data_IF_554860461938
#
_entry.id   IF_554860461938
#
_cell.length_a   1.000
_cell.length_b   1.000
_cell.length_c   1.000
_cell.angle_alpha   90.00
_cell.angle_beta   90.00
_cell.angle_gamma   90.00
#
_symmetry.space_group_name_H-M   'P 1'
#
loop_
_entity.id
_entity.type
_entity.pdbx_description
1 polymer ?
#
# COMPACT_ATOMS: atom_id res chain seq x y z
N UNK A 1 -19.45 26.96 -2.22
CA UNK A 1 -18.01 27.18 -2.17
C UNK A 1 -17.40 25.68 -1.09
N UNK A 2 -17.47 24.76 -1.90
CA UNK A 2 -17.07 23.80 -0.82
C UNK A 2 -15.37 23.52 -1.40
N UNK A 3 -14.79 24.50 -0.02
CA UNK A 3 -13.23 24.01 0.09
C UNK A 3 -13.22 22.27 -0.15
N UNK A 4 -12.79 22.09 -1.31
CA UNK A 4 -12.27 20.06 -1.07
C UNK A 4 -11.14 20.54 0.17
N UNK A 5 -11.42 20.34 0.97
CA UNK A 5 -10.15 19.79 2.01
C UNK A 5 -9.20 18.85 1.37
N UNK A 6 -7.54 19.39 0.68
CA UNK A 6 -7.04 18.10 -0.20
C UNK A 6 -6.60 17.22 0.55
N UNK A 7 -7.19 16.30 0.35
CA UNK A 7 -6.69 14.87 1.51
C UNK A 7 -5.15 14.97 1.08
N UNK A 8 -4.25 14.75 2.40
CA UNK A 8 -2.78 14.46 2.40
C UNK A 8 -2.31 13.04 1.94
N UNK A 9 -2.88 12.02 1.97
CA UNK A 9 -2.88 10.89 1.91
C UNK A 9 -4.02 10.61 0.97
N UNK A 10 -3.87 9.21 0.28
CA UNK A 10 -4.86 9.03 -0.99
C UNK A 10 -5.83 7.93 -0.09
N UNK A 11 -7.10 8.00 -0.42
CA UNK A 11 -8.38 7.26 0.22
C UNK A 11 -7.96 5.82 0.39
N UNK A 12 -7.72 4.89 1.34
CA UNK A 12 -7.56 3.57 1.73
C UNK A 12 -9.25 2.98 0.93
N UNK A 13 -8.96 2.31 0.19
CA UNK A 13 -10.18 1.53 -0.51
C UNK A 13 -10.34 0.35 0.04
N UNK A 14 -11.94 0.06 0.10
CA UNK A 14 -12.78 -0.80 0.24
C UNK A 14 -11.90 -2.07 0.34
N UNK A 15 -11.38 -2.47 -0.46
CA UNK A 15 -10.86 -4.09 -0.99
C UNK A 15 -9.31 -3.56 -0.61
N UNK A 16 -8.96 -2.47 -0.20
CA UNK A 16 -6.94 -2.90 0.36
C UNK A 16 -6.37 -2.16 -0.36
N UNK A 17 -7.00 -1.73 -2.07
CA UNK A 17 -5.93 -1.45 -2.95
C UNK A 17 -4.65 -0.57 -2.46
N UNK A 18 -3.82 -0.58 -2.84
CA UNK A 18 -2.66 0.45 -2.46
C UNK A 18 -2.34 0.87 -1.07
N UNK A 19 -2.79 -0.32 -0.39
CA UNK A 19 -3.11 -0.16 1.29
C UNK A 19 -1.02 0.01 1.88
N UNK A 20 -0.79 -0.29 1.40
CA UNK A 20 1.22 0.08 1.72
C UNK A 20 1.14 1.34 1.29
N UNK A 21 1.25 1.97 -0.01
CA UNK A 21 1.33 3.22 0.05
C UNK A 21 0.78 4.22 0.89
N UNK A 22 -0.64 3.86 1.24
CA UNK A 22 -1.55 4.55 2.24
C UNK A 22 -1.00 4.26 3.52
N UNK A 23 -0.39 2.62 3.99
CA UNK A 23 0.38 2.83 5.58
C UNK A 23 1.81 3.94 5.54
N UNK A 24 2.04 3.84 4.23
CA UNK A 24 3.58 4.62 4.45
C UNK A 24 3.44 6.02 4.34
N UNK A 25 2.66 6.71 3.60
CA UNK A 25 2.08 7.96 3.41
C UNK A 25 1.19 8.30 5.06
N UNK A 26 0.95 7.46 5.34
CA UNK A 26 -0.05 7.67 6.43
C UNK A 26 1.32 7.91 7.62
N UNK A 27 2.34 6.72 7.80
CA UNK A 27 3.42 7.06 8.71
C UNK A 27 4.22 8.11 8.70
N UNK A 28 4.25 8.43 7.63
CA UNK A 28 5.03 9.41 7.41
C UNK A 28 4.18 11.06 7.58
N UNK A 29 3.04 11.09 7.28
CA UNK A 29 2.14 11.96 7.78
C UNK A 29 2.22 12.07 9.34
N UNK A 30 2.08 11.25 9.99
CA UNK A 30 1.82 11.40 11.76
C UNK A 30 3.33 11.88 11.94
N UNK A 31 4.31 11.26 11.24
CA UNK A 31 5.59 11.68 11.86
C UNK A 31 5.51 13.30 11.96
N UNK A 32 5.30 13.58 10.49
CA UNK A 32 5.42 14.99 10.35
C UNK A 32 4.68 15.57 11.38
N UNK A 33 3.69 15.15 12.17
CA UNK A 33 2.56 15.53 12.65
C UNK A 33 3.15 15.79 14.42
N UNK A 34 4.68 15.08 14.57
CA UNK A 34 4.89 14.30 15.96
C UNK A 34 3.79 13.28 16.33
N UNK A 35 2.76 12.55 16.10
CA UNK A 35 1.92 11.65 16.28
C UNK A 35 2.19 10.55 16.09
N UNK A 36 3.17 10.07 15.65
CA UNK A 36 3.32 8.29 15.38
C UNK A 36 3.47 7.10 16.41
N UNK A 37 3.71 8.48 17.68
CA UNK A 37 3.65 6.95 18.94
C UNK A 37 1.84 7.11 19.34
N UNK A 38 1.03 8.00 18.79
CA UNK A 38 -0.54 7.20 19.06
C UNK A 38 -1.01 5.88 17.74
N UNK A 39 0.13 5.33 17.10
CA UNK A 39 -0.19 4.31 16.34
C UNK A 39 0.61 3.52 16.70
N UNK A 40 1.43 3.37 17.31
CA UNK A 40 2.88 2.45 17.76
C UNK A 40 2.32 1.91 19.35
N UNK A 41 2.58 0.71 19.23
CA UNK A 41 2.42 -0.18 20.33
C UNK A 41 3.43 0.00 21.43
N UNK A 42 2.10 -0.32 22.21
CA UNK A 42 3.07 0.28 23.35
C UNK A 42 3.24 -0.72 24.60
N UNK A 43 4.45 -0.87 25.23
CA UNK A 43 4.18 -1.66 26.70
C UNK A 43 2.89 -1.26 27.56
N UNK A 44 2.34 -2.14 28.45
CA UNK A 44 1.65 -2.39 29.81
C UNK A 44 1.79 -0.77 30.36
N UNK A 45 2.40 -0.70 30.83
CA UNK A 45 3.15 0.44 31.82
C UNK A 45 3.70 1.90 31.50
N UNK A 46 3.15 1.76 29.92
CA UNK A 46 3.45 3.16 29.00
C UNK A 46 2.19 4.64 29.65
N UNK A 47 2.68 5.23 29.44
CA UNK A 47 1.61 6.56 29.43
C UNK A 47 1.06 6.49 28.57
N UNK A 48 -0.04 6.99 28.24
CA UNK A 48 -1.30 7.04 27.47
C UNK A 48 -0.74 8.10 26.31
N UNK A 49 -0.76 8.31 25.39
CA UNK A 49 -0.97 9.40 24.66
C UNK A 49 -2.03 10.72 25.09
N UNK A 50 -1.38 11.59 25.12
CA UNK A 50 -2.52 12.99 25.58
C UNK A 50 -4.12 12.43 24.64
N UNK A 51 -5.26 13.14 25.35
CA UNK A 51 -6.28 12.43 24.58
C UNK A 51 -6.52 13.43 23.66
N UNK A 52 -5.84 14.58 23.49
CA UNK A 52 -6.30 15.39 21.93
C UNK A 52 -5.65 14.79 21.32
N UNK A 53 -4.48 14.43 21.06
CA UNK A 53 -3.52 13.87 20.18
C UNK A 53 -3.80 12.35 19.23
N UNK A 54 -4.73 11.47 20.32
CA UNK A 54 -5.24 10.22 20.44
C UNK A 54 -6.68 11.02 19.52
N UNK A 55 -7.29 11.97 19.40
CA UNK A 55 -8.57 12.38 18.95
C UNK A 55 -8.00 13.04 17.49
N UNK A 56 -6.76 13.47 17.72
CA UNK A 56 -6.21 14.11 16.23
C UNK A 56 -5.62 12.99 15.41
N UNK A 57 -5.25 12.15 15.54
CA UNK A 57 -4.95 10.37 14.86
C UNK A 57 -5.99 9.89 14.84
N UNK A 58 -6.95 9.57 15.37
CA UNK A 58 -8.33 8.88 15.11
C UNK A 58 -9.20 9.63 14.02
N UNK A 59 -9.58 11.23 14.25
CA UNK A 59 -9.84 11.66 13.06
C UNK A 59 -9.15 12.10 11.75
N UNK A 60 -7.50 11.85 11.81
CA UNK A 60 -6.75 11.75 10.22
C UNK A 60 -6.57 10.30 9.82
N UNK A 61 -6.77 9.35 10.85
CA UNK A 61 -7.42 8.00 9.88
C UNK A 61 -8.63 7.63 9.49
N UNK A 62 -9.67 8.08 10.36
CA UNK A 62 -10.69 7.99 9.54
C UNK A 62 -11.20 8.93 8.64
N UNK A 63 -10.54 10.07 7.93
CA UNK A 63 -10.57 10.79 7.18
C UNK A 63 -9.91 10.66 5.98
N UNK A 64 -9.05 9.13 6.15
CA UNK A 64 -8.26 8.86 5.04
C UNK A 64 -8.75 7.27 4.86
N UNK A 65 -9.67 6.31 4.90
CA UNK A 65 -10.18 5.51 4.99
C UNK A 65 -11.77 5.50 4.10
N UNK A 66 -12.14 5.12 3.15
CA UNK A 66 -13.54 4.39 2.95
C UNK A 66 -14.46 4.54 3.58
N UNK A 67 -15.59 5.09 3.16
CA UNK A 67 -16.79 5.23 4.33
C UNK A 67 -17.40 4.01 4.67
N UNK A 68 -17.59 3.09 4.04
CA UNK A 68 -18.05 1.69 4.39
C UNK A 68 -16.88 0.93 5.63
N UNK A 69 -15.76 1.49 5.28
CA UNK A 69 -14.89 1.00 6.74
C UNK A 69 -15.21 2.07 8.19
N UNK A 70 -15.38 3.47 7.98
CA UNK A 70 -15.86 3.91 9.20
C UNK A 70 -16.96 3.74 9.40
N UNK A 71 -18.09 3.03 8.63
CA UNK A 71 -19.20 2.50 9.28
C UNK A 71 -19.14 1.63 10.55
N UNK A 72 -17.80 0.15 9.64
CA UNK A 72 -17.70 -0.89 9.98
C UNK A 72 -16.99 -0.52 11.74
N UNK A 73 -15.73 0.57 11.69
CA UNK A 73 -15.25 0.90 12.49
C UNK A 73 -15.70 1.84 13.43
N UNK A 74 -16.85 2.37 13.71
CA UNK A 74 -17.57 3.21 14.20
C UNK A 74 -17.34 3.75 15.27
N UNK A 75 -17.71 2.37 16.38
CA UNK A 75 -16.89 2.52 17.92
C UNK A 75 -15.77 2.92 17.76
N UNK A 76 -14.90 2.84 16.95
CA UNK A 76 -13.30 2.31 17.09
C UNK A 76 -13.04 3.78 17.65
N UNK A 77 -12.75 4.35 18.55
CA UNK A 77 -12.23 5.94 19.22
C UNK A 77 -11.01 5.52 19.24
N UNK A 78 -10.09 4.36 19.36
CA UNK A 78 -8.73 4.62 19.77
C UNK A 78 -7.95 4.00 18.37
N UNK A 79 -7.08 5.24 17.99
CA UNK A 79 -6.60 5.51 16.80
C UNK A 79 -5.40 4.32 16.75
N UNK A 80 -5.20 3.75 18.04
CA UNK A 80 -3.94 2.48 17.61
C UNK A 80 -5.16 0.93 17.62
N UNK A 81 -6.33 1.20 18.22
CA UNK A 81 -6.61 0.07 17.95
C UNK A 81 -7.12 -0.17 16.30
N UNK A 82 -7.73 1.35 15.85
CA UNK A 82 -7.97 1.49 14.00
C UNK A 82 -7.00 0.84 13.24
N UNK A 83 -5.95 1.35 13.95
CA UNK A 83 -4.63 0.90 12.83
C UNK A 83 -4.58 -0.43 12.56
N UNK A 84 -4.49 -1.14 13.97
CA UNK A 84 -3.84 -2.24 14.01
C UNK A 84 -5.09 -3.28 13.52
N UNK A 85 -6.63 -3.00 13.36
CA UNK A 85 -7.25 -3.40 12.86
C UNK A 85 -6.86 -3.63 11.59
N UNK A 86 -7.14 -2.37 10.72
CA UNK A 86 -6.80 -2.02 9.36
C UNK A 86 -5.37 -3.03 9.05
N UNK A 87 -4.09 -2.83 9.72
CA UNK A 87 -2.99 -3.75 9.59
C UNK A 87 -3.11 -5.34 9.20
N UNK A 88 -4.14 -5.88 10.71
CA UNK A 88 -4.62 -7.07 10.36
C UNK A 88 -5.27 -7.70 9.56
N UNK A 89 -6.39 -6.93 8.92
CA UNK A 89 -7.09 -7.06 7.93
C UNK A 89 -6.75 -7.00 6.32
N UNK A 90 -5.83 -5.97 6.40
CA UNK A 90 -4.67 -6.23 5.01
C UNK A 90 -3.52 -6.32 5.05
N UNK A 91 -3.02 -6.61 6.32
CA UNK A 91 -1.66 -7.31 6.13
C UNK A 91 -1.26 -8.51 5.48
N UNK A 92 -3.25 -9.29 5.85
CA UNK A 92 -3.46 -10.61 5.27
C UNK A 92 -3.17 -10.47 3.73
N UNK A 93 -3.63 -9.26 3.08
CA UNK A 93 -3.58 -9.78 1.55
C UNK A 93 -2.33 -9.90 0.99
N UNK A 94 -0.89 -9.84 1.35
CA UNK A 94 -0.07 -9.98 1.59
C UNK A 94 0.04 -11.87 0.84
N UNK A 95 -0.73 -12.61 1.36
CA UNK A 95 -0.94 -14.26 1.34
C UNK A 95 -1.64 -14.62 0.11
N UNK A 96 -2.44 -13.71 -0.42
CA UNK A 96 -3.23 -13.71 -1.55
C UNK A 96 -2.66 -12.82 -2.69
N UNK A 97 -1.98 -11.31 -2.22
CA UNK A 97 -1.40 -10.96 -3.59
C UNK A 97 -0.01 -11.54 -4.01
N UNK A 98 0.80 -12.19 -2.78
CA UNK A 98 2.03 -12.72 -3.73
C UNK A 98 2.01 -13.75 -4.45
N UNK A 99 1.05 -14.94 -4.21
CA UNK A 99 0.68 -15.82 -5.58
C UNK A 99 0.17 -15.27 -6.35
N UNK A 100 -0.51 -14.27 -6.51
CA UNK A 100 -1.40 -13.72 -7.85
C UNK A 100 0.01 -12.75 -8.50
N UNK A 101 0.69 -12.13 -8.18
CA UNK A 101 1.79 -11.05 -7.85
C UNK A 101 2.91 -11.93 -8.79
N UNK A 102 3.85 -13.19 -8.32
CA UNK A 102 4.33 -14.09 -8.70
C UNK A 102 3.89 -15.12 -10.22
N UNK A 103 2.30 -14.66 -10.27
CA UNK A 103 1.85 -15.60 -11.42
C UNK A 103 1.54 -14.59 -12.45
N UNK A 104 1.32 -12.88 -12.44
CA UNK A 104 1.45 -12.12 -13.23
C UNK A 104 2.84 -11.77 -13.43
N UNK A 105 3.46 -12.29 -12.83
CA UNK A 105 5.30 -12.16 -13.21
C UNK A 105 5.73 -12.91 -14.02
N UNK A 106 5.37 -14.48 -13.79
CA UNK A 106 5.77 -16.00 -14.96
C UNK A 106 4.95 -15.33 -15.97
N UNK A 107 3.33 -14.59 -16.29
CA UNK A 107 2.75 -14.42 -17.45
C UNK A 107 3.00 -13.38 -18.17
N UNK A 108 3.18 -13.05 -17.44
CA UNK A 108 4.27 -10.98 -18.43
C UNK A 108 4.84 -11.21 -19.74
N UNK A 109 4.29 -10.40 -20.61
CA UNK A 109 4.40 -10.41 -22.31
C UNK A 109 4.21 -9.45 -22.71
N UNK A 110 5.40 -8.96 -23.60
CA UNK A 110 4.82 -7.56 -24.02
C UNK A 110 4.07 -7.33 -25.29
N UNK A 111 3.86 -8.47 -25.46
CA UNK A 111 3.36 -8.65 -27.10
C UNK A 111 1.45 -8.64 -26.06
N UNK A 112 1.46 -8.84 -25.50
CA UNK A 112 -0.07 -8.54 -24.23
C UNK A 112 -0.36 -6.72 -24.09
N UNK A 113 0.04 -6.14 -24.37
CA UNK A 113 -0.06 -4.61 -24.23
C UNK A 113 0.14 -3.93 -25.57
N UNK A 114 -0.42 -2.44 -25.41
CA UNK A 114 -0.23 -2.01 -27.17
C UNK A 114 0.01 -1.30 -27.09
N UNK A 115 1.24 -0.72 -25.73
CA UNK A 115 2.27 0.14 -25.95
C UNK A 115 3.35 -0.26 -24.93
N UNK A 116 4.77 0.18 -25.09
CA UNK A 116 5.76 0.11 -24.25
C UNK A 116 5.48 1.07 -22.73
N UNK A 117 4.65 2.22 -22.51
CA UNK A 117 3.92 2.69 -21.45
C UNK A 117 3.17 2.08 -20.66
N UNK A 118 2.44 0.88 -21.33
CA UNK A 118 1.09 0.29 -20.79
C UNK A 118 1.87 -0.91 -20.43
N UNK A 119 2.89 -2.05 -21.09
CA UNK A 119 3.94 -2.64 -20.30
C UNK A 119 4.50 -2.42 -19.61
N UNK A 120 5.23 -1.10 -19.43
CA UNK A 120 6.46 -1.11 -18.52
C UNK A 120 5.47 -0.52 -16.53
N UNK A 121 4.22 -0.15 -17.08
CA UNK A 121 3.33 0.48 -15.99
C UNK A 121 3.06 -1.11 -15.34
N UNK A 122 2.67 -1.93 -15.99
CA UNK A 122 2.00 -3.68 -15.57
C UNK A 122 3.14 -4.22 -14.85
N UNK A 123 4.60 -4.09 -15.33
CA UNK A 123 5.72 -4.40 -14.74
C UNK A 123 6.13 -3.39 -13.06
N UNK A 124 6.33 -1.82 -13.31
CA UNK A 124 6.11 -1.58 -12.36
C UNK A 124 5.05 -1.97 -11.15
N UNK A 125 3.91 -2.05 -11.65
CA UNK A 125 2.58 -2.56 -10.58
C UNK A 125 3.08 -3.93 -10.17
N UNK A 126 3.53 -5.24 -10.67
CA UNK A 126 4.37 -6.20 -10.78
C UNK A 126 5.18 -6.15 -9.41
N UNK A 127 5.98 -5.55 -9.95
CA UNK A 127 7.56 -5.42 -9.24
C UNK A 127 7.21 -5.10 -7.85
N UNK A 128 6.20 -3.94 -7.91
CA UNK A 128 6.00 -2.72 -6.25
C UNK A 128 4.78 -4.28 -5.21
N UNK A 129 3.91 -4.98 -6.00
CA UNK A 129 3.29 -6.27 -5.11
C UNK A 129 4.64 -7.21 -4.44
N UNK A 130 5.35 -7.66 -5.80
CA UNK A 130 6.14 -8.33 -5.33
C UNK A 130 7.12 -7.99 -4.15
N UNK A 131 7.40 -6.53 -4.59
CA UNK A 131 8.42 -6.26 -3.04
C UNK A 131 8.08 -5.75 -2.14
N UNK A 132 6.36 -5.56 -1.70
CA UNK A 132 5.36 -5.49 -0.94
C UNK A 132 5.31 -7.05 -0.19
N UNK A 133 5.06 -8.19 -0.45
CA UNK A 133 5.32 -9.16 -0.03
C UNK A 133 7.00 -9.80 0.19
N UNK A 134 7.64 -8.63 0.41
CA UNK A 134 8.94 -9.15 0.94
C UNK A 134 9.98 -9.82 -0.14
N UNK A 135 9.65 -10.09 -1.37
CA UNK A 135 10.44 -10.58 -2.55
C UNK A 135 11.12 -8.70 -3.27
N UNK A 136 12.55 -9.60 -3.22
CA UNK A 136 13.38 -8.72 -3.28
C UNK A 136 13.10 -8.92 -4.99
N UNK A 137 13.47 -7.65 -6.18
CA UNK A 137 13.51 -7.77 -7.11
C UNK A 137 13.89 -6.66 -7.94
N UNK A 138 15.35 -7.34 -8.46
CA UNK A 138 16.46 -5.77 -8.91
C UNK A 138 16.33 -5.45 -10.27
N UNK A 139 16.68 -4.65 -10.43
CA UNK A 139 16.89 -3.66 -11.86
C UNK A 139 17.50 -4.56 -12.82
N UNK A 140 18.58 -5.65 -12.49
CA UNK A 140 18.83 -6.88 -13.59
C UNK A 140 17.66 -7.77 -13.50
N UNK A 141 16.54 -8.01 -12.54
CA UNK A 141 16.09 -8.91 -13.25
C UNK A 141 14.78 -8.36 -13.24
N UNK A 142 14.68 -7.10 -14.04
CA UNK A 142 13.49 -6.10 -14.60
C UNK A 142 13.92 -6.00 -15.79
N UNK A 143 15.09 -6.01 -15.96
CA UNK A 143 15.31 -5.32 -17.61
C UNK A 143 15.74 -7.24 -18.04
N UNK A 144 16.18 -7.98 -17.72
CA UNK A 144 16.01 -9.86 -17.70
C UNK A 144 14.55 -10.26 -18.21
N UNK A 145 13.78 -9.76 -17.45
CA UNK A 145 12.48 -10.07 -17.60
C UNK A 145 11.63 -9.72 -18.50
N UNK A 146 11.72 -8.45 -19.19
CA UNK A 146 11.69 -7.49 -20.16
C UNK A 146 11.97 -8.11 -21.29
N UNK A 147 13.46 -8.50 -21.73
CA UNK A 147 14.01 -9.00 -22.94
C UNK A 147 13.33 -10.33 -23.09
N UNK A 148 13.37 -11.30 -22.03
CA UNK A 148 12.80 -12.85 -21.87
C UNK A 148 11.33 -12.38 -22.74
N UNK A 149 10.47 -11.50 -22.50
CA UNK A 149 9.01 -10.77 -22.86
C UNK A 149 9.10 -10.84 -24.75
N UNK A 150 10.30 -10.80 -24.99
CA UNK A 150 10.47 -10.26 -26.75
C UNK A 150 10.31 -11.89 -27.51
N UNK A 151 10.27 -11.60 -28.35
CA UNK A 151 9.90 -13.24 -29.53
C UNK A 151 11.54 -13.40 -30.11
N UNK A 152 11.62 -14.58 -29.74
CA UNK A 152 13.49 -15.17 -29.98
C UNK A 152 13.93 -14.74 -31.42
N UNK A 153 13.18 -14.16 -32.07
CA UNK A 153 13.36 -13.46 -33.37
C UNK A 153 13.63 -12.16 -33.37
N UNK A 154 13.31 -11.08 -32.40
CA UNK A 154 13.75 -10.22 -32.30
C UNK A 154 15.05 -9.92 -31.24
N UNK A 155 15.11 -11.19 -30.37
CA UNK A 155 16.90 -11.10 -29.83
C UNK A 155 17.96 -10.82 -30.16
N UNK A 156 18.10 -9.62 -30.90
CA UNK A 156 19.46 -9.33 -31.77
C UNK A 156 20.79 -9.88 -30.89
N UNK A 157 21.19 -10.40 -29.91
CA UNK A 157 22.31 -11.53 -29.41
C UNK A 157 23.07 -12.57 -30.30
N UNK A 158 23.36 -12.08 -31.70
CA UNK A 158 23.87 -13.62 -32.47
C UNK A 158 25.37 -13.68 -31.24
#
# INVERSE_FOLDING_TARGET
MSDIIKRQVPVLALNGKDYQIWVLDCELHLQGMQLSHTITARSNDAVAPPSHEQAQAAIFLRHHIHNDLKQEYLEVKDPLTLWTALQKRFGKQKTVIHPQARRSWAQLQFLNFKSVEAYNTALHCIVGQLRFCGQRVTEYEMIEKTLETFHPSNMVLQ
#
